data_IF_354532718338
#
_entry.id   IF_354532718338
#
_cell.length_a   1.000
_cell.length_b   1.000
_cell.length_c   1.000
_cell.angle_alpha   90.00
_cell.angle_beta   90.00
_cell.angle_gamma   90.00
#
_symmetry.space_group_name_H-M   'P 1'
#
loop_
_entity.id
_entity.type
_entity.pdbx_description
1 polymer ?
#
# COMPACT_ATOMS: atom_id res chain seq x y z
N UNK A 1 35.94 -6.84 32.46
CA UNK A 1 34.80 -7.00 33.12
C UNK A 1 33.89 -5.71 33.30
N UNK A 2 33.14 -5.61 32.54
CA UNK A 2 31.77 -4.60 32.75
C UNK A 2 30.76 -5.28 32.24
N UNK A 3 29.88 -5.44 32.81
CA UNK A 3 28.47 -5.92 32.76
C UNK A 3 27.53 -5.22 32.16
N UNK A 4 26.83 -5.30 30.38
CA UNK A 4 26.20 -4.87 30.12
C UNK A 4 25.01 -5.16 30.26
N UNK A 5 24.32 -4.73 31.78
CA UNK A 5 22.62 -4.71 32.20
C UNK A 5 22.14 -4.14 31.52
N UNK A 6 21.67 -4.55 30.69
CA UNK A 6 20.06 -3.56 29.87
C UNK A 6 19.47 -4.36 29.96
N UNK A 7 18.26 -3.93 30.75
CA UNK A 7 17.40 -4.55 30.88
C UNK A 7 16.11 -5.65 29.91
N UNK A 8 16.16 -6.88 30.37
CA UNK A 8 15.32 -7.84 29.44
C UNK A 8 13.67 -7.14 30.05
N UNK A 9 13.69 -6.79 31.36
CA UNK A 9 12.22 -6.32 31.53
C UNK A 9 11.66 -5.04 30.75
N UNK A 10 12.59 -4.28 30.05
CA UNK A 10 12.18 -3.28 28.97
C UNK A 10 11.29 -4.02 27.55
N UNK A 11 12.35 -4.56 26.94
CA UNK A 11 11.82 -5.08 25.47
C UNK A 11 10.51 -6.48 26.03
N UNK A 12 10.58 -6.92 27.02
CA UNK A 12 9.19 -7.32 27.51
C UNK A 12 7.96 -6.68 27.86
N UNK A 13 7.96 -5.05 28.02
CA UNK A 13 6.99 -4.35 28.40
C UNK A 13 7.07 -3.83 27.22
N UNK A 14 8.05 -3.45 26.30
CA UNK A 14 7.31 -2.96 25.13
C UNK A 14 6.39 -3.38 23.94
N UNK A 15 6.81 -4.94 24.38
CA UNK A 15 5.55 -6.24 23.93
C UNK A 15 4.21 -6.15 24.48
N UNK A 16 4.39 -5.83 25.49
CA UNK A 16 2.89 -6.08 26.43
C UNK A 16 2.41 -4.70 25.89
N UNK A 17 2.78 -3.17 26.19
CA UNK A 17 2.14 -1.88 25.58
C UNK A 17 1.36 -1.91 24.54
N UNK A 18 1.88 -2.93 23.06
CA UNK A 18 1.20 -2.70 21.77
C UNK A 18 -0.03 -3.62 21.82
N UNK A 19 -0.20 -4.61 22.99
CA UNK A 19 -1.29 -6.01 22.47
C UNK A 19 -2.34 -5.73 23.36
N UNK A 20 -2.77 -4.59 24.04
CA UNK A 20 -3.65 -4.07 24.82
C UNK A 20 -4.36 -2.80 24.86
N UNK A 21 -3.50 -1.53 24.70
CA UNK A 21 -3.99 -0.35 24.47
C UNK A 21 -4.44 0.05 22.41
N UNK A 22 -6.18 0.10 22.84
CA UNK A 22 -6.56 0.98 21.96
C UNK A 22 -7.11 -0.23 20.74
N UNK A 23 -7.85 -0.72 21.35
CA UNK A 23 -9.24 -1.44 20.36
C UNK A 23 -10.60 -0.61 20.46
N UNK A 24 -10.53 0.61 20.03
CA UNK A 24 -11.56 1.40 19.71
C UNK A 24 -11.47 1.47 18.28
N UNK A 25 -12.36 0.57 17.03
CA UNK A 25 -12.58 0.54 16.33
C UNK A 25 -12.84 2.16 15.75
N UNK A 26 -12.12 3.14 14.56
CA UNK A 26 -12.97 4.14 14.12
C UNK A 26 -13.27 2.86 12.92
N UNK A 27 -14.54 2.76 12.90
CA UNK A 27 -15.24 2.48 11.20
C UNK A 27 -14.31 3.55 9.93
N UNK A 28 -13.66 2.30 9.18
CA UNK A 28 -13.37 2.82 7.99
C UNK A 28 -14.61 4.05 7.34
N UNK A 29 -14.28 5.20 7.86
CA UNK A 29 -14.84 6.47 6.71
C UNK A 29 -13.99 7.19 7.15
N UNK A 30 -12.28 7.04 5.84
CA UNK A 30 -11.65 8.27 5.89
C UNK A 30 -12.39 9.37 5.23
N UNK A 31 -13.16 9.97 5.87
CA UNK A 31 -13.98 11.37 5.54
C UNK A 31 -12.67 12.18 5.52
N UNK A 32 -12.91 13.35 4.27
CA UNK A 32 -12.16 14.50 4.36
C UNK A 32 -12.15 14.98 5.32
N UNK A 33 -11.19 15.27 5.95
CA UNK A 33 -10.65 16.54 7.04
C UNK A 33 -10.14 17.53 6.53
N UNK A 34 -11.29 18.24 7.44
CA UNK A 34 -11.04 19.80 7.26
C UNK A 34 -9.63 20.36 7.26
N UNK A 35 -9.42 21.32 6.31
CA UNK A 35 -8.12 21.18 6.74
C UNK A 35 -8.22 22.95 7.78
N UNK A 36 -6.80 22.78 8.40
CA UNK A 36 -6.83 23.97 9.53
C UNK A 36 -6.64 25.25 8.88
N UNK A 37 -7.72 26.22 9.49
CA UNK A 37 -7.86 27.80 8.91
C UNK A 37 -8.22 28.40 10.02
N UNK A 38 -7.52 29.62 9.44
CA UNK A 38 -8.22 30.88 10.73
C UNK A 38 -8.92 32.02 9.69
N UNK A 39 -9.94 32.39 10.21
CA UNK A 39 -10.74 33.57 9.01
C UNK A 39 -10.91 35.01 10.09
N UNK A 40 -10.92 36.02 9.28
CA UNK A 40 -10.98 37.23 9.83
C UNK A 40 -12.18 37.85 9.39
N UNK A 41 -13.47 38.45 10.04
CA UNK A 41 -14.38 39.19 9.55
C UNK A 41 -15.26 38.37 8.06
N UNK A 42 -15.24 36.78 8.27
CA UNK A 42 -15.81 36.37 7.61
C UNK A 42 -16.31 35.00 8.22
N UNK A 43 -16.97 34.16 7.99
CA UNK A 43 -17.36 32.67 8.28
C UNK A 43 -17.39 31.84 6.96
N UNK A 44 -16.32 30.34 7.02
CA UNK A 44 -16.14 29.50 6.39
C UNK A 44 -17.56 28.70 6.83
N UNK A 45 -18.52 28.56 5.51
CA UNK A 45 -19.72 27.75 5.16
C UNK A 45 -19.68 26.45 4.80
N UNK A 46 -18.08 25.80 4.13
CA UNK A 46 -17.36 24.53 3.83
C UNK A 46 -16.70 24.68 2.54
N UNK A 47 -15.88 23.27 2.51
CA UNK A 47 -15.10 22.97 2.09
C UNK A 47 -15.37 21.66 1.10
N UNK A 48 -15.33 22.34 -0.01
CA UNK A 48 -15.41 21.36 -1.57
C UNK A 48 -14.07 20.65 -2.03
N UNK A 49 -13.83 19.86 -2.73
CA UNK A 49 -12.58 19.17 -3.06
C UNK A 49 -13.66 19.15 -4.80
N UNK A 50 -12.71 19.21 -6.04
CA UNK A 50 -13.07 18.86 -7.27
C UNK A 50 -11.93 18.54 -7.76
N UNK A 51 -11.95 17.01 -7.82
CA UNK A 51 -10.59 16.75 -8.30
C UNK A 51 -10.33 16.59 -9.75
N UNK A 52 -11.68 17.06 -10.66
CA UNK A 52 -11.75 17.48 -12.38
C UNK A 52 -10.59 18.28 -12.48
N UNK A 53 -10.93 19.25 -11.43
CA UNK A 53 -10.80 20.65 -11.80
C UNK A 53 -8.95 20.68 -10.60
N UNK A 54 -8.85 20.18 -10.11
CA UNK A 54 -7.81 19.66 -9.20
C UNK A 54 -7.88 20.86 -8.29
N UNK A 55 -9.00 21.08 -7.72
CA UNK A 55 -9.15 22.60 -6.85
C UNK A 55 -9.86 22.28 -5.59
N UNK A 56 -9.56 22.88 -4.70
CA UNK A 56 -10.15 23.37 -3.19
C UNK A 56 -11.45 24.50 -3.21
N UNK A 57 -12.45 24.17 -3.09
CA UNK A 57 -13.31 25.04 -3.24
C UNK A 57 -13.94 25.57 -1.79
N UNK A 58 -14.29 26.70 -1.43
CA UNK A 58 -14.05 27.58 0.05
C UNK A 58 -15.32 28.22 0.07
N UNK A 59 -16.64 28.10 0.36
CA UNK A 59 -17.48 28.92 0.50
C UNK A 59 -17.69 29.94 1.89
N UNK A 60 -17.06 30.55 1.50
CA UNK A 60 -17.40 31.52 2.62
C UNK A 60 -18.62 32.99 2.82
N UNK A 61 -19.07 33.29 3.94
CA UNK A 61 -20.14 34.20 4.42
C UNK A 61 -19.43 35.20 4.96
N UNK A 62 -19.28 36.42 4.29
CA UNK A 62 -18.07 37.55 4.87
C UNK A 62 -19.48 38.76 4.44
N UNK A 63 -19.36 39.91 5.13
CA UNK A 63 -20.15 40.99 5.54
C UNK A 63 -19.14 42.22 5.66
N UNK A 64 -17.84 42.29 5.33
CA UNK A 64 -16.94 43.15 5.45
C UNK A 64 -15.45 42.69 4.88
N UNK A 65 -14.48 43.32 4.67
CA UNK A 65 -13.31 42.96 3.89
C UNK A 65 -12.61 42.27 5.30
N UNK A 66 -12.02 40.91 4.82
CA UNK A 66 -11.60 39.99 6.01
C UNK A 66 -10.52 39.66 5.25
N UNK A 67 -10.01 38.51 5.94
CA UNK A 67 -8.48 37.38 5.59
C UNK A 67 -8.93 36.09 5.83
N UNK A 68 -8.47 34.84 5.04
CA UNK A 68 -8.99 33.69 5.48
C UNK A 68 -7.08 33.27 5.51
N UNK A 69 -6.67 32.32 6.76
CA UNK A 69 -5.06 31.67 6.78
C UNK A 69 -5.63 30.72 6.50
N UNK A 70 -5.01 29.98 6.06
CA UNK A 70 -5.80 28.13 5.62
C UNK A 70 -4.41 27.51 5.79
N UNK A 71 -3.96 26.31 6.03
CA UNK A 71 -2.84 25.40 6.19
C UNK A 71 -2.89 23.72 4.99
N UNK A 72 -2.72 23.88 4.21
CA UNK A 72 -3.33 22.75 3.37
C UNK A 72 -2.09 21.85 3.44
N UNK A 73 -2.22 20.76 3.71
CA UNK A 73 -1.47 19.29 3.32
C UNK A 73 -0.86 19.20 2.21
N UNK A 74 0.25 18.98 2.00
CA UNK A 74 1.13 18.25 0.68
C UNK A 74 -0.18 17.25 0.30
N UNK A 75 -0.53 16.54 0.95
CA UNK A 75 -1.34 15.14 0.55
C UNK A 75 -2.86 15.50 -0.01
N UNK A 76 -3.33 16.42 0.73
CA UNK A 76 -4.72 17.29 0.39
C UNK A 76 -4.36 18.01 -1.11
N UNK A 77 -3.76 18.80 -0.89
CA UNK A 77 -3.82 19.58 -2.32
C UNK A 77 -1.95 20.21 -2.83
N UNK A 78 -1.30 19.78 -3.74
CA UNK A 78 -0.09 20.57 -3.79
C UNK A 78 -0.20 21.33 -5.57
N UNK A 79 0.66 22.34 -5.65
CA UNK A 79 1.08 22.71 -7.03
C UNK A 79 2.46 22.35 -7.41
N UNK A 80 3.15 21.72 -8.49
CA UNK A 80 4.44 21.59 -8.68
C UNK A 80 4.39 21.02 -10.06
N UNK A 81 5.86 22.04 -10.71
CA UNK A 81 6.52 21.92 -12.04
C UNK A 81 7.65 20.18 -11.74
N UNK A 82 7.07 19.42 -12.10
CA UNK A 82 7.88 17.95 -11.83
C UNK A 82 8.55 17.89 -10.22
N UNK A 83 9.61 18.29 -9.52
CA UNK A 83 9.73 18.22 -8.29
C UNK A 83 9.87 20.12 -7.53
N UNK A 84 9.84 20.81 -8.65
CA UNK A 84 9.92 22.16 -7.80
C UNK A 84 8.40 22.40 -7.59
N UNK A 85 8.32 23.38 -6.94
CA UNK A 85 7.13 23.88 -6.12
C UNK A 85 6.65 25.00 -7.05
N UNK A 86 5.45 24.93 -7.20
CA UNK A 86 5.05 26.19 -7.86
C UNK A 86 4.04 26.76 -7.42
N UNK A 87 3.36 28.11 -7.76
CA UNK A 87 2.50 28.74 -6.76
C UNK A 87 0.84 27.92 -7.28
N UNK A 88 -0.04 28.31 -6.30
CA UNK A 88 -1.37 27.87 -6.39
C UNK A 88 -1.78 28.99 -7.36
N UNK A 89 -2.97 28.33 -8.21
CA UNK A 89 -3.93 29.52 -8.58
C UNK A 89 -4.78 29.76 -7.69
N UNK A 90 -5.25 30.93 -7.47
CA UNK A 90 -6.20 31.28 -6.75
C UNK A 90 -7.04 32.07 -7.08
N UNK A 91 -8.43 31.89 -7.43
CA UNK A 91 -9.43 32.41 -7.98
C UNK A 91 -10.82 32.73 -6.44
N UNK A 92 -11.15 34.05 -7.06
CA UNK A 92 -12.30 34.60 -6.42
C UNK A 92 -13.39 34.66 -7.09
N UNK A 93 -14.75 33.93 -6.81
CA UNK A 93 -15.94 34.22 -7.78
C UNK A 93 -15.61 33.79 -9.27
N UNK A 94 -14.41 32.90 -9.23
CA UNK A 94 -14.18 32.15 -10.54
C UNK A 94 -13.21 33.50 -11.84
N UNK A 95 -12.80 34.51 -11.04
CA UNK A 95 -11.92 35.07 -11.12
C UNK A 95 -10.46 35.37 -10.65
N UNK A 96 -9.16 34.92 -11.32
CA UNK A 96 -8.31 34.71 -11.05
C UNK A 96 -7.77 36.12 -10.01
N UNK A 97 -7.41 35.66 -8.69
CA UNK A 97 -6.26 37.18 -7.89
C UNK A 97 -5.22 36.82 -7.71
N UNK A 98 -4.90 38.18 -8.41
CA UNK A 98 -2.99 38.08 -7.61
C UNK A 98 -2.25 38.54 -6.96
N UNK A 99 -3.44 38.75 -5.59
CA UNK A 99 -2.66 38.96 -4.27
C UNK A 99 -2.93 38.18 -2.94
N UNK A 100 -2.16 37.18 -2.67
CA UNK A 100 -2.38 36.36 -1.76
C UNK A 100 -0.95 36.12 -1.41
N UNK A 101 -0.46 35.51 -0.12
CA UNK A 101 1.04 34.97 0.06
C UNK A 101 0.85 33.72 0.80
N UNK A 102 1.90 33.13 0.41
CA UNK A 102 1.83 31.99 0.80
C UNK A 102 2.90 31.46 1.18
N UNK A 103 3.13 30.62 2.31
CA UNK A 103 4.38 30.17 3.03
C UNK A 103 4.40 28.33 2.88
N UNK A 104 5.57 28.08 2.29
CA UNK A 104 5.75 26.55 1.69
C UNK A 104 6.65 25.98 2.54
N UNK A 105 6.51 24.95 3.26
CA UNK A 105 6.93 23.56 4.01
C UNK A 105 7.55 22.42 3.30
N UNK A 106 7.95 21.20 4.15
CA UNK A 106 7.65 20.13 3.97
C UNK A 106 6.48 19.07 3.84
N UNK A 107 5.62 19.81 4.62
CA UNK A 107 4.21 18.79 4.71
C UNK A 107 3.13 19.55 4.12
N UNK A 108 3.35 20.70 4.43
CA UNK A 108 2.64 21.85 4.12
C UNK A 108 2.67 23.43 3.48
N UNK A 109 1.46 23.79 2.94
CA UNK A 109 1.71 24.85 2.26
C UNK A 109 0.07 26.01 3.35
N UNK A 110 0.79 26.71 3.59
CA UNK A 110 -0.17 27.80 4.07
C UNK A 110 -0.27 29.54 3.11
N UNK A 111 -1.68 29.82 3.30
CA UNK A 111 -2.08 30.29 2.25
C UNK A 111 -2.64 32.03 3.01
N UNK A 112 -2.43 32.97 2.90
CA UNK A 112 -3.54 33.97 3.14
C UNK A 112 -3.89 35.03 2.14
N UNK A 113 -5.10 35.06 2.21
CA UNK A 113 -5.59 35.10 1.20
C UNK A 113 -7.32 36.56 1.71
N UNK A 114 -6.75 37.56 1.24
CA UNK A 114 -8.10 38.53 1.30
C UNK A 114 -9.42 38.42 0.45
N UNK A 115 -10.26 39.04 1.17
CA UNK A 115 -11.80 38.42 0.66
C UNK A 115 -12.15 40.10 1.02
N UNK A 116 -13.04 40.38 0.08
CA UNK A 116 -13.97 41.42 -0.06
C UNK A 116 -15.56 40.85 0.74
N UNK A 117 -16.07 42.03 1.36
CA UNK A 117 -17.60 42.09 1.96
C UNK A 117 -18.89 41.47 1.52
N UNK A 118 -18.54 40.66 0.30
CA UNK A 118 -19.84 40.11 0.14
C UNK A 118 -19.29 38.41 0.17
N UNK A 119 -20.85 37.51 0.51
CA UNK A 119 -20.39 36.35 -0.15
C UNK A 119 -19.37 36.27 -1.31
N UNK A 120 -18.48 34.79 -1.04
CA UNK A 120 -17.40 34.84 -2.41
C UNK A 120 -17.06 33.26 -2.02
N UNK A 121 -17.20 32.62 -3.04
CA UNK A 121 -16.45 31.07 -3.89
C UNK A 121 -14.66 31.74 -3.94
N UNK A 122 -13.94 31.25 -2.90
CA UNK A 122 -12.51 30.75 -3.03
C UNK A 122 -11.86 29.30 -3.41
N UNK A 123 -11.53 29.25 -4.78
CA UNK A 123 -11.03 28.36 -5.60
C UNK A 123 -9.71 28.12 -5.71
N UNK A 124 -8.98 26.99 -4.70
CA UNK A 124 -7.57 26.96 -4.87
C UNK A 124 -7.42 26.15 -5.83
N UNK A 125 -6.79 26.17 -7.00
CA UNK A 125 -6.20 25.44 -7.56
C UNK A 125 -4.83 24.91 -7.67
N UNK A 126 -4.41 23.49 -7.58
CA UNK A 126 -3.35 22.76 -8.04
C UNK A 126 -2.82 22.26 -8.96
N UNK A 127 -1.70 21.47 -8.83
CA UNK A 127 -1.24 19.98 -10.08
C UNK A 127 -2.05 19.03 -9.11
N UNK A 128 -2.20 18.87 -8.10
CA UNK A 128 -3.15 17.52 -7.55
C UNK A 128 -3.87 17.97 -6.17
N UNK A 129 -4.75 17.11 -6.48
CA UNK A 129 -5.63 17.51 -5.35
C UNK A 129 -5.64 16.37 -5.03
N UNK A 130 -6.17 15.38 -3.54
CA UNK A 130 -6.74 14.70 -3.28
C UNK A 130 -8.37 13.84 -3.44
N UNK A 131 -8.29 13.01 -4.19
CA UNK A 131 -9.54 11.56 -4.35
C UNK A 131 -9.96 11.23 -3.69
N UNK A 132 -10.51 11.10 -3.16
CA UNK A 132 -11.37 9.38 -2.77
C UNK A 132 -12.13 9.27 -4.22
N UNK A 133 -11.98 8.09 -4.82
CA UNK A 133 -12.33 7.27 -5.87
C UNK A 133 -14.02 7.02 -5.67
N UNK A 134 -14.54 8.77 -5.98
CA UNK A 134 -16.05 8.72 -6.31
C UNK A 134 -16.42 8.06 -8.02
N UNK A 135 -16.36 7.10 -8.09
CA UNK A 135 -17.01 7.24 -9.71
C UNK A 135 -18.17 7.59 -9.65
N UNK A 136 -18.00 8.56 -10.26
CA UNK A 136 -19.19 9.34 -11.74
C UNK A 136 -19.01 9.77 -13.00
N UNK A 137 -19.63 9.79 -14.31
CA UNK A 137 -19.69 8.86 -15.28
C UNK A 137 -19.40 10.18 -16.38
N UNK A 138 -18.08 9.68 -16.91
CA UNK A 138 -17.72 10.68 -18.12
C UNK A 138 -17.11 9.53 -19.29
N UNK A 139 -17.87 9.66 -20.58
CA UNK A 139 -18.36 8.55 -21.27
C UNK A 139 -16.94 8.81 -22.51
N UNK A 140 -16.11 8.09 -22.97
CA UNK A 140 -16.41 6.78 -24.03
C UNK A 140 -15.01 6.46 -23.84
N UNK A 141 -13.64 6.92 -24.21
CA UNK A 141 -12.26 6.44 -24.54
C UNK A 141 -11.98 5.61 -23.66
N UNK A 142 -12.06 6.57 -21.77
CA UNK A 142 -11.37 5.83 -21.31
C UNK A 142 -12.38 4.31 -20.63
N UNK A 143 -13.18 4.49 -20.63
CA UNK A 143 -14.22 2.97 -20.30
C UNK A 143 -13.64 1.90 -21.25
N UNK A 144 -13.84 2.02 -22.47
CA UNK A 144 -13.18 1.14 -22.99
C UNK A 144 -11.69 0.37 -23.30
N UNK A 145 -10.95 1.42 -22.92
CA UNK A 145 -9.40 1.09 -22.38
C UNK A 145 -9.48 0.41 -21.29
N UNK A 146 -10.27 0.54 -20.02
CA UNK A 146 -10.34 0.09 -18.82
C UNK A 146 -10.58 -1.59 -18.77
N UNK A 147 -11.98 -1.05 -19.71
CA UNK A 147 -12.60 -2.67 -20.03
C UNK A 147 -11.40 -3.95 -20.97
N UNK A 148 -10.22 -2.46 -21.30
CA UNK A 148 -10.11 -3.50 -22.22
C UNK A 148 -8.47 -3.86 -21.25
N UNK A 149 -8.07 -3.06 -20.19
CA UNK A 149 -6.90 -3.14 -19.07
C UNK A 149 -7.63 -4.66 -18.17
N UNK A 150 -8.64 -4.41 -17.99
CA UNK A 150 -9.44 -5.62 -17.11
C UNK A 150 -9.39 -6.78 -17.61
N UNK A 151 -9.96 -6.60 -18.81
CA UNK A 151 -9.77 -7.93 -19.52
C UNK A 151 -7.87 -8.73 -19.59
N UNK A 152 -7.13 -7.79 -19.94
CA UNK A 152 -6.15 -8.48 -19.91
C UNK A 152 -5.34 -8.95 -18.38
N UNK A 153 -5.98 -7.66 -17.49
CA UNK A 153 -5.61 -8.64 -16.05
C UNK A 153 -6.30 -10.09 -15.69
N UNK A 154 -7.44 -9.78 -16.38
CA UNK A 154 -7.66 -11.70 -16.03
C UNK A 154 -7.16 -12.43 -17.31
N UNK A 155 -5.92 -12.12 -17.87
CA UNK A 155 -5.65 -13.29 -19.06
C UNK A 155 -4.34 -13.87 -17.97
N UNK A 156 -3.86 -15.02 -18.02
CA UNK A 156 -2.88 -15.65 -17.86
C UNK A 156 -1.90 -15.27 -18.32
N UNK A 157 -0.99 -14.89 -17.35
CA UNK A 157 0.65 -14.39 -18.04
C UNK A 157 1.24 -15.64 -17.03
N UNK A 158 2.32 -15.93 -17.84
CA UNK A 158 3.49 -17.11 -17.51
C UNK A 158 4.18 -16.27 -16.69
N UNK A 159 4.60 -17.49 -15.84
CA UNK A 159 5.51 -16.88 -14.13
C UNK A 159 6.66 -16.37 -14.83
N UNK A 160 7.08 -15.33 -14.13
CA UNK A 160 8.58 -14.83 -14.56
C UNK A 160 8.28 -13.60 -15.14
N UNK A 161 7.02 -13.62 -16.24
CA UNK A 161 6.78 -12.70 -17.23
C UNK A 161 6.19 -11.32 -17.03
N UNK A 162 6.09 -10.75 -17.29
CA UNK A 162 5.45 -9.53 -17.51
C UNK A 162 4.39 -8.95 -18.91
N UNK A 163 3.35 -8.43 -18.93
CA UNK A 163 2.97 -8.02 -19.79
C UNK A 163 3.00 -6.49 -19.77
N UNK A 164 3.15 -5.88 -21.51
CA UNK A 164 3.12 -4.02 -21.39
C UNK A 164 1.64 -3.78 -22.35
N UNK A 165 0.47 -3.25 -21.97
CA UNK A 165 -0.15 -2.94 -22.78
C UNK A 165 -0.08 -1.65 -23.31
N UNK A 166 -0.12 -0.98 -24.61
CA UNK A 166 0.21 0.12 -25.41
C UNK A 166 -0.98 0.43 -25.64
N UNK A 167 -2.12 1.25 -25.67
CA UNK A 167 -3.02 1.67 -26.30
C UNK A 167 -2.75 3.10 -26.73
N UNK A 168 -3.84 2.86 -28.25
CA UNK A 168 -2.98 4.56 -29.08
C UNK A 168 -4.05 4.03 -30.18
N UNK A 169 -4.13 5.47 -30.42
CA UNK A 169 -4.72 5.91 -32.13
C UNK A 169 -4.33 6.44 -32.56
N UNK A 170 -2.61 5.95 -32.66
CA UNK A 170 -1.64 6.85 -33.80
C UNK A 170 -0.11 6.02 -33.63
N UNK A 171 0.36 6.13 -33.94
CA UNK A 171 1.70 5.68 -34.56
C UNK A 171 2.78 6.15 -33.28
N UNK A 172 3.75 4.89 -32.90
CA UNK A 172 4.58 5.32 -31.80
C UNK A 172 5.57 4.21 -31.96
N UNK A 173 6.74 5.28 -31.46
CA UNK A 173 8.08 4.10 -31.18
C UNK A 173 8.68 4.15 -29.94
N UNK A 174 9.27 3.19 -29.50
CA UNK A 174 9.94 2.87 -28.03
C UNK A 174 11.11 1.52 -27.82
N UNK A 175 11.24 2.09 -26.82
CA UNK A 175 12.21 1.01 -26.54
C UNK A 175 11.82 0.19 -25.26
N UNK A 176 12.14 -0.93 -24.80
CA UNK A 176 12.09 -1.81 -23.51
C UNK A 176 13.33 -2.59 -23.55
N UNK A 177 13.32 -2.26 -22.04
CA UNK A 177 14.38 -3.09 -21.11
C UNK A 177 13.97 -3.50 -19.83
N UNK A 178 14.41 -4.95 -19.72
CA UNK A 178 13.97 -5.67 -18.26
C UNK A 178 15.23 -6.08 -17.62
N UNK A 179 15.19 -6.73 -16.55
CA UNK A 179 16.25 -7.27 -16.01
C UNK A 179 16.60 -8.73 -16.70
N UNK A 180 17.82 -8.53 -17.22
CA UNK A 180 18.52 -10.27 -17.79
C UNK A 180 17.31 -10.56 -19.47
N UNK A 181 17.18 -9.43 -20.05
CA UNK A 181 17.02 -8.96 -21.30
C UNK A 181 17.90 -7.83 -21.80
N UNK A 182 18.02 -8.61 -23.22
CA UNK A 182 18.36 -7.21 -24.33
C UNK A 182 17.77 -5.83 -24.76
N UNK A 183 18.27 -4.59 -24.87
CA UNK A 183 17.13 -3.71 -25.04
C UNK A 183 16.71 -4.10 -26.52
N UNK A 184 14.97 -4.13 -26.74
CA UNK A 184 14.44 -3.97 -28.05
C UNK A 184 13.49 -2.97 -27.92
N UNK A 185 13.78 -2.54 -29.73
CA UNK A 185 13.15 -1.37 -30.38
C UNK A 185 12.01 -2.30 -31.02
N UNK A 186 10.77 -1.46 -30.57
CA UNK A 186 8.98 -1.74 -30.82
C UNK A 186 8.42 -0.19 -31.41
N UNK A 187 8.19 -0.87 -32.56
CA UNK A 187 7.66 0.23 -33.38
C UNK A 187 6.35 -0.29 -33.73
N UNK A 188 5.14 0.79 -33.49
CA UNK A 188 3.05 -0.06 -33.63
C UNK A 188 2.78 1.34 -33.88
N UNK A 189 1.50 0.59 -34.57
CA UNK A 189 0.08 1.26 -34.63
C UNK A 189 -0.95 1.06 -34.45
N UNK A 190 -1.33 2.19 -33.17
CA UNK A 190 -2.47 1.59 -32.53
C UNK A 190 -2.36 0.65 -31.61
N UNK A 191 -3.39 0.07 -30.80
CA UNK A 191 -3.15 -0.93 -29.38
C UNK A 191 -2.07 -2.12 -29.53
N UNK A 192 -1.42 -2.65 -28.64
CA UNK A 192 -0.49 -3.22 -28.95
C UNK A 192 -0.40 -3.80 -27.22
N UNK A 193 0.10 -5.00 -27.32
CA UNK A 193 0.30 -6.07 -26.10
C UNK A 193 1.79 -6.68 -26.62
N UNK A 194 2.90 -6.19 -25.27
CA UNK A 194 3.95 -7.11 -25.65
C UNK A 194 4.50 -7.97 -24.55
N UNK A 195 4.88 -9.02 -24.21
CA UNK A 195 5.50 -10.08 -23.43
C UNK A 195 6.86 -9.67 -23.05
N UNK A 196 7.18 -9.92 -21.95
CA UNK A 196 8.88 -9.78 -21.89
C UNK A 196 8.75 -10.05 -20.47
N UNK A 197 10.31 -10.68 -20.17
CA UNK A 197 10.04 -11.55 -18.97
C UNK A 197 10.83 -10.08 -17.67
N UNK A 198 10.32 -10.33 -16.90
CA UNK A 198 9.88 -9.74 -15.39
C UNK A 198 10.52 -10.35 -14.49
N UNK A 199 11.61 -11.32 -14.51
CA UNK A 199 11.91 -11.94 -13.03
C UNK A 199 12.52 -11.23 -11.85
N UNK A 200 11.83 -11.44 -10.95
CA UNK A 200 12.75 -11.36 -9.50
C UNK A 200 12.79 -12.15 -8.84
N UNK A 201 14.06 -11.92 -8.04
CA UNK A 201 15.05 -12.95 -7.84
C UNK A 201 14.89 -12.58 -6.03
N UNK A 202 15.16 -13.93 -5.27
CA UNK A 202 15.10 -13.22 -3.74
C UNK A 202 16.11 -12.25 -2.93
N UNK A 203 17.35 -12.41 -4.27
CA UNK A 203 18.90 -11.57 -4.25
C UNK A 203 18.87 -9.82 -4.87
N UNK A 204 17.50 -9.89 -6.10
CA UNK A 204 17.77 -9.32 -6.88
C UNK A 204 16.20 -9.02 -7.62
N UNK A 205 15.65 -7.31 -7.51
CA UNK A 205 14.27 -7.39 -7.58
C UNK A 205 14.39 -7.14 -9.21
N UNK A 206 13.71 -7.78 -9.62
CA UNK A 206 13.32 -7.57 -11.19
C UNK A 206 12.86 -5.76 -11.32
N UNK A 207 13.66 -5.15 -12.45
CA UNK A 207 13.58 -3.72 -12.72
C UNK A 207 13.07 -3.77 -14.28
N UNK A 208 11.71 -3.43 -14.55
CA UNK A 208 11.63 -3.04 -16.33
C UNK A 208 11.52 -1.40 -16.48
N UNK A 209 12.55 -0.93 -17.87
CA UNK A 209 12.18 0.41 -18.07
C UNK A 209 11.59 0.24 -19.07
N UNK A 210 10.56 1.04 -19.99
CA UNK A 210 10.36 1.44 -21.66
C UNK A 210 10.53 2.89 -21.32
N UNK A 211 10.59 3.29 -22.75
CA UNK A 211 10.56 4.91 -23.70
C UNK A 211 9.93 4.53 -24.27
N UNK A 212 8.97 5.84 -24.71
CA UNK A 212 7.93 5.78 -25.87
C UNK A 212 7.96 6.71 -26.26
N UNK A 213 7.84 7.61 -27.59
CA UNK A 213 7.88 8.51 -28.01
C UNK A 213 6.14 8.50 -28.92
N UNK A 214 5.47 9.44 -28.70
CA UNK A 214 4.53 9.69 -29.93
C UNK A 214 5.10 10.45 -31.14
N UNK A 215 4.54 9.79 -32.75
CA UNK A 215 5.05 10.16 -33.78
C UNK A 215 3.97 11.28 -34.39
N UNK A 216 3.21 11.77 -34.27
CA UNK A 216 2.02 12.36 -34.50
C UNK A 216 1.92 13.24 -33.51
N UNK A 217 1.33 14.65 -34.31
CA UNK A 217 0.54 15.84 -32.84
C UNK A 217 -0.16 15.64 -32.57
N UNK A 218 -1.36 14.50 -33.11
CA UNK A 218 -2.98 14.69 -32.49
C UNK A 218 -2.98 12.97 -31.54
N UNK A 219 -3.88 12.57 -31.22
CA UNK A 219 -4.24 11.55 -30.39
C UNK A 219 -3.32 11.14 -28.72
N UNK A 220 -3.87 9.75 -28.07
CA UNK A 220 -3.39 9.74 -27.35
C UNK A 220 -2.65 8.06 -27.26
N UNK A 221 -1.31 8.57 -26.10
CA UNK A 221 -0.80 6.93 -25.29
C UNK A 221 -0.66 7.00 -24.59
N UNK A 222 -1.46 5.61 -23.90
CA UNK A 222 -1.26 5.06 -22.57
C UNK A 222 -0.59 3.88 -22.69
N UNK A 223 0.33 3.56 -21.67
CA UNK A 223 1.04 2.71 -21.61
C UNK A 223 0.56 2.07 -19.81
N UNK A 224 0.72 0.69 -19.93
CA UNK A 224 0.50 -0.33 -18.77
C UNK A 224 0.96 -0.90 -18.91
N UNK A 225 1.86 -1.45 -17.72
CA UNK A 225 2.51 -2.65 -17.50
C UNK A 225 1.78 -3.15 -16.37
N UNK A 226 1.84 -4.76 -16.51
CA UNK A 226 1.06 -5.25 -15.82
C UNK A 226 1.32 -6.51 -15.53
N UNK A 227 1.50 -7.83 -14.27
CA UNK A 227 1.80 -8.81 -14.09
C UNK A 227 1.18 -9.21 -12.65
N UNK A 228 1.33 -10.66 -13.00
CA UNK A 228 -0.12 -11.65 -11.82
C UNK A 228 -0.83 -11.21 -11.26
N UNK A 229 -1.99 -10.28 -12.50
CA UNK A 229 -3.18 -9.54 -12.58
C UNK A 229 -3.39 -8.04 -11.59
N UNK A 230 -2.00 -7.41 -11.90
CA UNK A 230 -1.78 -6.51 -11.26
C UNK A 230 -0.88 -5.05 -12.36
N UNK A 231 -1.80 -3.88 -12.12
CA UNK A 231 -0.88 -2.84 -12.47
C UNK A 231 0.65 -2.18 -12.25
N UNK A 232 1.30 -2.53 -12.11
CA UNK A 232 2.72 -2.12 -11.93
C UNK A 232 3.40 -0.75 -12.56
N UNK A 233 2.91 -0.29 -13.61
CA UNK A 233 3.29 1.43 -13.70
C UNK A 233 2.29 1.65 -14.92
N UNK A 234 1.64 2.57 -14.85
CA UNK A 234 1.10 3.03 -15.56
C UNK A 234 0.88 4.66 -16.33
N UNK A 235 0.86 4.87 -17.57
CA UNK A 235 1.43 6.07 -18.13
C UNK A 235 0.76 6.49 -18.93
N UNK A 236 0.15 7.99 -19.41
CA UNK A 236 -1.17 8.57 -20.21
C UNK A 236 0.18 9.67 -20.70
N UNK A 237 -0.36 10.12 -22.05
CA UNK A 237 -0.11 11.76 -22.75
C UNK A 237 -1.02 12.05 -23.58
N UNK A 238 -1.41 12.95 -23.60
CA UNK A 238 -2.44 13.45 -24.64
C UNK A 238 -1.83 14.71 -25.12
N UNK A 239 -0.43 14.95 -24.79
CA UNK A 239 -0.29 16.34 -25.46
C UNK A 239 0.33 16.27 -26.81
N UNK A 240 0.55 17.03 -27.72
CA UNK A 240 1.00 17.84 -28.99
C UNK A 240 1.97 17.04 -29.32
N UNK A 241 3.28 16.75 -28.38
CA UNK A 241 4.32 15.64 -28.88
C UNK A 241 4.92 15.80 -27.45
N UNK A 242 5.45 14.10 -27.36
CA UNK A 242 6.33 13.97 -25.81
C UNK A 242 6.59 12.72 -25.82
N UNK A 243 7.15 12.69 -24.61
CA UNK A 243 7.92 10.98 -24.25
C UNK A 243 7.15 10.95 -22.93
N UNK A 244 7.10 9.15 -23.23
CA UNK A 244 6.77 8.50 -21.72
C UNK A 244 7.60 7.65 -21.93
N UNK A 245 8.47 8.01 -20.37
CA UNK A 245 8.79 7.21 -19.31
C UNK A 245 8.33 6.35 -18.69
N UNK A 246 8.26 4.89 -18.73
CA UNK A 246 7.77 3.87 -17.30
C UNK A 246 9.28 3.11 -17.12
N UNK A 247 9.23 3.16 -15.81
CA UNK A 247 9.82 2.08 -14.81
C UNK A 247 8.98 1.92 -14.09
N UNK A 248 9.17 0.67 -13.58
CA UNK A 248 9.07 -0.21 -12.28
C UNK A 248 9.50 -1.14 -12.17
N UNK A 249 9.24 -1.58 -10.75
CA UNK A 249 9.84 -3.29 -9.92
C UNK A 249 8.91 -4.14 -10.75
N UNK A 250 9.21 -5.46 -11.11
CA UNK A 250 8.73 -6.32 -11.42
C UNK A 250 7.77 -6.67 -10.33
N UNK A 251 6.54 -7.30 -10.31
CA UNK A 251 5.84 -7.79 -8.80
C UNK A 251 6.53 -8.80 -8.66
N UNK A 252 7.44 -8.97 -7.30
CA UNK A 252 7.88 -9.84 -6.49
C UNK A 252 6.99 -11.26 -6.72
N UNK A 253 7.33 -12.39 -7.03
CA UNK A 253 6.24 -13.72 -7.18
C UNK A 253 5.73 -13.75 -5.11
N UNK A 254 6.49 -12.58 -4.39
CA UNK A 254 6.34 -12.52 -3.10
C UNK A 254 5.43 -11.85 -2.24
N UNK A 255 4.80 -10.30 -3.39
CA UNK A 255 4.30 -9.38 -2.99
C UNK A 255 3.15 -8.73 -3.47
N UNK A 256 1.74 -9.49 -3.24
CA UNK A 256 0.78 -9.10 -3.78
C UNK A 256 0.07 -9.40 -5.06
N UNK A 257 -0.45 -10.44 -5.27
CA UNK A 257 -1.14 -10.88 -5.80
C UNK A 257 -2.65 -10.91 -4.83
N UNK A 258 -4.19 -11.29 -5.29
CA UNK A 258 -5.21 -11.55 -4.52
C UNK A 258 -5.22 -12.63 -3.85
N UNK A 259 -4.11 -13.67 -4.16
CA UNK A 259 -3.79 -14.94 -3.85
C UNK A 259 -2.11 -15.39 -3.95
N UNK A 260 -2.01 -15.41 -2.49
CA UNK A 260 -0.69 -15.70 -1.92
C UNK A 260 0.38 -14.48 -1.57
N UNK A 261 0.10 -14.23 -0.26
CA UNK A 261 1.30 -13.70 0.22
C UNK A 261 2.43 -14.74 1.20
N UNK A 262 3.85 -14.72 0.78
CA UNK A 262 5.06 -15.54 1.35
C UNK A 262 4.89 -15.35 2.95
N UNK A 263 5.00 -16.98 3.21
CA UNK A 263 5.72 -17.03 5.25
C UNK A 263 6.76 -16.45 5.41
N UNK A 264 7.12 -15.35 5.14
CA UNK A 264 8.49 -14.44 5.15
C UNK A 264 9.43 -14.91 6.57
N UNK A 265 9.17 -15.03 7.70
CA UNK A 265 9.78 -15.66 8.45
C UNK A 265 10.09 -17.25 8.76
N UNK A 266 8.98 -17.98 8.30
CA UNK A 266 9.43 -19.46 8.24
C UNK A 266 10.15 -19.37 7.18
N UNK A 267 10.12 -18.76 6.24
CA UNK A 267 11.78 -18.90 4.87
C UNK A 267 12.80 -18.42 5.23
N UNK A 268 12.73 -17.28 5.91
CA UNK A 268 13.94 -16.91 6.44
C UNK A 268 14.77 -18.01 7.60
N UNK A 269 13.56 -18.94 8.25
CA UNK A 269 13.71 -19.42 9.74
C UNK A 269 14.19 -20.69 9.06
N UNK A 270 13.47 -21.22 8.32
CA UNK A 270 14.11 -22.82 7.71
C UNK A 270 14.77 -22.83 5.97
N UNK A 271 14.90 -21.65 5.76
CA UNK A 271 16.28 -20.63 4.98
C UNK A 271 15.80 -21.54 3.17
N UNK A 272 14.66 -21.98 3.34
CA UNK A 272 14.24 -22.10 1.68
C UNK A 272 12.33 -21.98 1.41
N UNK A 273 12.21 -21.72 0.54
CA UNK A 273 10.44 -21.54 0.45
C UNK A 273 9.96 -22.80 0.22
N UNK A 274 10.86 -23.88 -0.28
CA UNK A 274 10.43 -25.28 -0.55
C UNK A 274 11.20 -26.13 0.75
N UNK A 275 11.36 -25.61 1.91
CA UNK A 275 11.63 -26.21 3.15
C UNK A 275 10.51 -26.69 3.67
N UNK A 276 10.48 -28.31 3.95
CA UNK A 276 8.72 -29.07 4.17
C UNK A 276 8.08 -28.33 5.15
N UNK A 277 8.83 -27.30 6.17
CA UNK A 277 8.29 -26.70 7.10
C UNK A 277 7.39 -25.66 6.93
N UNK A 278 7.87 -25.14 5.42
CA UNK A 278 7.45 -23.58 4.72
C UNK A 278 5.96 -24.15 3.83
N UNK A 279 6.06 -25.49 2.81
CA UNK A 279 5.56 -26.37 2.08
C UNK A 279 4.14 -26.56 2.53
N UNK A 280 4.19 -26.96 4.39
CA UNK A 280 3.30 -27.57 4.65
C UNK A 280 2.32 -26.52 5.43
N UNK A 281 2.86 -25.03 5.42
CA UNK A 281 1.97 -24.18 5.89
C UNK A 281 0.99 -23.49 4.88
N UNK A 282 2.05 -23.40 3.80
CA UNK A 282 1.53 -23.01 2.12
C UNK A 282 0.06 -24.57 1.52
N UNK A 283 -0.09 -25.26 1.96
CA UNK A 283 -0.42 -26.48 2.12
C UNK A 283 -1.89 -26.37 2.73
N UNK A 284 -1.69 -25.86 3.84
CA UNK A 284 -2.81 -25.53 4.71
C UNK A 284 -3.62 -24.55 4.81
N UNK A 285 -2.97 -23.12 4.59
CA UNK A 285 -3.83 -22.01 4.13
C UNK A 285 -4.36 -22.54 2.92
N UNK A 286 -3.97 -22.47 2.13
CA UNK A 286 -4.32 -23.40 0.64
C UNK A 286 -5.48 -23.92 0.36
N UNK A 287 -5.13 -25.18 0.99
CA UNK A 287 -6.39 -26.30 1.05
C UNK A 287 -6.58 -26.57 2.41
N UNK A 288 -6.73 -26.33 3.65
CA UNK A 288 -7.81 -25.69 4.50
C UNK A 288 -8.28 -24.68 5.03
N UNK A 289 -7.71 -23.29 5.04
CA UNK A 289 -8.14 -22.35 6.02
C UNK A 289 -8.76 -21.57 4.29
N UNK A 290 -8.29 -21.32 3.27
CA UNK A 290 -8.59 -20.21 2.26
C UNK A 290 -10.12 -21.01 1.28
N UNK A 291 -10.56 -22.48 1.84
CA UNK A 291 -11.49 -23.16 1.64
C UNK A 291 -12.82 -23.40 2.23
N UNK A 292 -12.65 -22.15 2.83
CA UNK A 292 -13.45 -21.95 4.67
C UNK A 292 -14.06 -20.38 4.19
N UNK A 293 -15.20 -19.88 5.00
CA UNK A 293 -15.15 -18.70 4.39
C UNK A 293 -14.85 -17.96 6.07
N UNK A 294 -14.72 -18.59 6.98
CA UNK A 294 -14.43 -18.35 8.50
C UNK A 294 -12.91 -18.22 8.15
N UNK A 295 -12.06 -19.08 7.17
CA UNK A 295 -10.82 -19.32 7.02
C UNK A 295 -9.80 -18.10 6.22
N UNK A 296 -10.70 -17.58 5.22
CA UNK A 296 -10.13 -16.81 4.25
C UNK A 296 -10.30 -14.98 5.33
N UNK A 297 -11.45 -14.91 5.35
CA UNK A 297 -11.74 -14.00 6.52
C UNK A 297 -10.37 -13.55 7.76
N UNK A 298 -10.13 -14.84 8.51
CA UNK A 298 -9.42 -15.03 9.35
C UNK A 298 -7.62 -14.75 8.97
N UNK A 299 -7.45 -15.32 7.21
CA UNK A 299 -6.43 -15.00 6.61
C UNK A 299 -6.23 -13.64 6.14
N UNK A 300 -7.30 -12.91 5.92
CA UNK A 300 -7.39 -11.71 5.45
C UNK A 300 -6.65 -10.70 6.85
N UNK A 301 -7.51 -10.21 7.97
CA UNK A 301 -7.12 -10.02 9.32
C UNK A 301 -5.09 -10.11 9.67
N UNK A 302 -5.48 -11.83 9.69
CA UNK A 302 -4.05 -12.32 9.36
C UNK A 302 -2.70 -11.70 8.54
N UNK A 303 -2.90 -11.50 7.31
CA UNK A 303 -1.94 -11.44 6.44
C UNK A 303 -1.86 -9.22 6.76
N UNK A 304 -2.94 -8.92 6.67
CA UNK A 304 -2.62 -7.46 6.83
C UNK A 304 -1.51 -7.02 8.44
N UNK A 305 -2.03 -8.05 9.69
CA UNK A 305 -1.24 -8.01 10.60
C UNK A 305 0.47 -8.60 10.25
N UNK A 306 0.16 -9.59 9.95
CA UNK A 306 1.67 -10.32 9.65
C UNK A 306 2.40 -9.71 8.73
N UNK A 307 2.52 -9.11 7.58
CA UNK A 307 3.12 -8.29 6.69
C UNK A 307 3.61 -6.83 7.42
N UNK A 308 3.10 -6.23 8.31
CA UNK A 308 3.30 -5.03 9.03
C UNK A 308 4.66 -5.54 9.34
N UNK A 309 5.15 -6.57 9.95
CA UNK A 309 6.26 -7.21 10.47
C UNK A 309 6.78 -7.64 10.13
N UNK A 310 6.71 -8.76 9.34
CA UNK A 310 7.24 -10.00 8.85
C UNK A 310 8.57 -9.66 8.11
N UNK A 311 8.77 -8.38 7.18
CA UNK A 311 10.01 -8.21 6.63
C UNK A 311 11.07 -8.03 7.58
N UNK A 312 10.89 -6.84 8.45
CA UNK A 312 11.88 -6.83 9.56
C UNK A 312 12.53 -7.47 10.22
N UNK A 313 11.36 -8.93 10.64
CA UNK A 313 12.21 -9.99 11.48
C UNK A 313 12.93 -10.79 10.44
N UNK A 314 12.37 -11.15 9.13
CA UNK A 314 12.85 -11.54 8.41
C UNK A 314 14.35 -10.98 7.68
N UNK A 315 14.42 -10.18 7.83
CA UNK A 315 15.49 -9.42 7.59
C UNK A 315 16.71 -9.52 8.60
N UNK A 316 16.32 -9.55 9.96
CA UNK A 316 16.98 -9.55 11.19
C UNK A 316 17.31 -11.22 11.66
N UNK A 317 16.74 -12.40 10.66
CA UNK A 317 16.69 -13.53 11.26
C UNK A 317 18.35 -13.53 9.67
N UNK A 318 18.03 -12.87 8.40
CA UNK A 318 19.54 -13.37 7.92
C UNK A 318 20.67 -12.80 8.42
N UNK A 319 20.62 -11.55 9.47
CA UNK A 319 21.89 -10.80 9.93
C UNK A 319 22.44 -11.47 10.93
N UNK A 320 21.50 -12.40 11.86
CA UNK A 320 21.65 -13.16 13.29
C UNK A 320 21.37 -14.50 13.03
N UNK A 321 22.41 -15.39 12.86
CA UNK A 321 22.19 -16.41 12.77
C UNK A 321 21.79 -17.21 14.54
N UNK A 322 22.03 -16.20 15.69
CA UNK A 322 21.68 -16.62 16.90
C UNK A 322 20.06 -16.24 17.43
N UNK A 323 19.78 -15.37 16.38
CA UNK A 323 18.46 -14.74 16.46
C UNK A 323 17.24 -16.06 15.81
N UNK A 324 17.72 -16.03 14.08
CA UNK A 324 17.41 -17.13 13.55
C UNK A 324 17.10 -18.68 14.57
N UNK A 325 17.82 -18.95 15.18
CA UNK A 325 17.36 -20.36 15.76
C UNK A 325 16.66 -19.96 17.04
N UNK A 326 17.15 -18.93 17.69
CA UNK A 326 15.57 -17.88 18.56
C UNK A 326 14.41 -18.35 18.37
N UNK A 327 14.40 -17.89 17.11
CA UNK A 327 12.92 -18.02 16.04
C UNK A 327 12.63 -19.42 16.01
N UNK A 328 13.86 -20.19 15.40
CA UNK A 328 13.24 -21.26 15.19
C UNK A 328 12.96 -22.42 16.00
N UNK A 329 13.07 -22.31 17.09
CA UNK A 329 12.91 -22.72 18.60
C UNK A 329 11.72 -22.20 19.10
N UNK A 330 11.22 -21.30 18.93
CA UNK A 330 9.93 -20.31 19.16
C UNK A 330 8.38 -20.57 18.19
N UNK A 331 8.35 -20.99 16.94
CA UNK A 331 8.05 -21.39 16.03
C UNK A 331 7.92 -22.57 15.56
N UNK A 332 8.68 -23.24 16.05
CA UNK A 332 8.77 -25.12 15.95
C UNK A 332 7.15 -25.87 16.71
N UNK A 333 7.22 -25.62 17.85
CA UNK A 333 5.59 -26.25 18.63
C UNK A 333 4.35 -25.66 17.74
N UNK A 334 4.48 -23.97 17.43
CA UNK A 334 3.56 -23.50 16.74
C UNK A 334 2.76 -24.38 15.29
N UNK A 335 4.32 -24.48 14.44
CA UNK A 335 4.15 -25.40 13.47
C UNK A 335 3.43 -26.94 13.52
N UNK A 336 3.83 -27.38 14.50
CA UNK A 336 3.12 -28.66 15.14
C UNK A 336 2.07 -29.28 15.29
N UNK A 337 1.16 -27.63 16.13
CA UNK A 337 -0.02 -27.33 16.62
C UNK A 337 -0.90 -27.19 15.43
N UNK A 338 -0.43 -26.39 14.17
CA UNK A 338 -1.20 -26.37 13.19
C UNK A 338 -0.89 -27.03 12.14
N UNK A 339 -0.03 -28.07 12.38
CA UNK A 339 -0.07 -29.46 11.58
C UNK A 339 -1.54 -30.41 11.98
N UNK A 340 -1.62 -30.35 13.06
CA UNK A 340 -3.10 -31.32 13.64
C UNK A 340 -4.30 -31.09 12.86
N UNK A 341 -4.14 -29.79 11.86
CA UNK A 341 -5.38 -29.54 10.67
C UNK A 341 -5.52 -30.56 10.18
N UNK A 342 -4.17 -30.97 9.17
CA UNK A 342 -3.99 -31.64 8.46
C UNK A 342 -4.56 -32.88 8.37
N UNK A 343 -4.51 -33.49 10.00
CA UNK A 343 -5.24 -34.70 10.26
C UNK A 343 -6.51 -35.17 10.47
N UNK A 344 -7.07 -33.75 10.34
CA UNK A 344 -8.63 -33.81 10.79
C UNK A 344 -9.94 -33.40 9.45
N UNK A 345 -10.86 -34.38 8.91
CA UNK A 345 -11.41 -33.74 8.16
C UNK A 345 -12.84 -32.73 8.78
N UNK A 346 -12.31 -31.57 8.41
CA UNK A 346 -13.45 -30.57 8.57
C UNK A 346 -14.57 -30.55 7.35
N UNK A 347 -15.67 -31.16 8.33
CA UNK A 347 -16.59 -31.04 7.04
C UNK A 347 -17.92 -30.02 7.06
N UNK A 348 -17.71 -28.70 8.33
CA UNK A 348 -18.30 -27.60 8.92
C UNK A 348 -17.31 -26.55 9.06
N UNK A 349 -18.11 -25.00 8.87
CA UNK A 349 -17.75 -24.04 8.96
C UNK A 349 -17.56 -24.12 10.55
N UNK A 350 -18.09 -24.33 11.58
CA UNK A 350 -18.09 -24.40 13.20
C UNK A 350 -17.53 -25.29 13.63
N UNK A 351 -16.80 -26.38 12.61
CA UNK A 351 -15.69 -27.13 13.16
C UNK A 351 -14.27 -26.74 13.19
N UNK A 352 -14.45 -25.86 11.61
CA UNK A 352 -12.69 -25.37 11.26
C UNK A 352 -13.00 -24.24 12.53
N UNK A 353 -13.66 -23.01 12.94
CA UNK A 353 -14.06 -21.97 14.11
C UNK A 353 -13.64 -23.09 15.12
N UNK A 354 -14.16 -24.43 15.66
CA UNK A 354 -13.82 -25.08 16.59
C UNK A 354 -12.18 -25.28 16.62
N UNK A 355 -11.88 -26.07 15.83
CA UNK A 355 -10.77 -26.29 16.09
C UNK A 355 -9.41 -25.00 15.79
N UNK A 356 -9.69 -23.88 15.16
CA UNK A 356 -8.68 -22.70 15.13
C UNK A 356 -8.56 -22.08 16.24
N UNK A 357 -9.98 -21.73 17.05
CA UNK A 357 -9.93 -21.19 18.55
C UNK A 357 -9.11 -22.30 19.27
N UNK A 358 -9.32 -23.24 19.25
CA UNK A 358 -8.81 -24.63 20.01
C UNK A 358 -7.12 -24.41 19.99
N UNK A 359 -6.76 -24.27 18.36
CA UNK A 359 -4.91 -24.10 18.37
C UNK A 359 -4.51 -22.99 18.96
N UNK A 360 -5.36 -21.87 19.04
CA UNK A 360 -4.73 -20.30 19.09
C UNK A 360 -5.36 -20.42 20.48
N UNK A 361 -5.42 -21.10 21.42
CA UNK A 361 -5.78 -21.28 22.77
C UNK A 361 -4.78 -22.02 23.12
N UNK A 362 -4.64 -22.89 22.42
CA UNK A 362 -3.45 -24.24 23.04
C UNK A 362 -1.93 -23.40 22.91
N UNK A 363 -1.98 -22.61 21.37
CA UNK A 363 -0.51 -22.21 21.63
C UNK A 363 -0.55 -20.43 22.83
N UNK A 364 -1.38 -19.84 22.99
CA UNK A 364 -1.35 -19.07 23.88
C UNK A 364 -1.12 -19.63 25.40
N UNK A 365 -1.66 -21.01 25.57
CA UNK A 365 -1.54 -21.81 27.03
C UNK A 365 0.25 -22.23 26.83
N UNK A 366 0.58 -22.68 25.74
CA UNK A 366 2.00 -22.92 25.26
C UNK A 366 3.01 -21.70 25.39
N UNK A 367 2.79 -20.85 25.14
CA UNK A 367 3.78 -19.41 24.98
C UNK A 367 3.72 -18.38 26.39
N UNK A 368 2.32 -18.42 26.65
CA UNK A 368 2.57 -17.45 28.13
C UNK A 368 2.27 -18.25 29.31
N UNK A 369 0.82 -19.29 29.45
CA UNK A 369 0.74 -19.95 30.74
C UNK A 369 1.63 -20.78 31.02
N UNK A 370 2.22 -22.07 30.44
CA UNK A 370 3.39 -22.85 31.10
C UNK A 370 4.88 -21.93 31.41
N UNK A 371 5.32 -21.08 30.71
CA UNK A 371 6.08 -20.10 31.07
C UNK A 371 5.85 -19.57 32.36
N UNK A 372 4.84 -19.13 32.65
CA UNK A 372 3.76 -18.33 33.67
C UNK A 372 4.01 -19.29 34.98
N UNK A 373 3.59 -20.59 34.74
CA UNK A 373 3.13 -21.54 35.83
C UNK A 373 4.55 -21.69 36.39
N UNK A 374 5.97 -22.04 35.29
CA UNK A 374 7.36 -22.60 35.69
C UNK A 374 7.55 -21.36 36.25
N UNK A 375 7.85 -20.32 35.75
CA UNK A 375 8.39 -18.91 36.64
C UNK A 375 7.61 -18.86 38.62
N UNK A 376 6.28 -18.35 38.48
CA UNK A 376 5.54 -19.13 39.70
C UNK A 376 6.10 -19.98 40.55
N UNK A 377 6.25 -21.25 39.90
CA UNK A 377 6.92 -22.72 40.91
C UNK A 377 7.96 -22.32 41.38
N UNK A 378 9.20 -21.96 40.39
CA UNK A 378 10.38 -21.41 40.78
C UNK A 378 10.54 -20.50 41.94
N UNK A 379 9.76 -19.13 41.66
CA UNK A 379 9.55 -18.51 42.84
C UNK A 379 9.44 -18.67 44.35
N UNK A 380 8.43 -19.67 44.42
CA UNK A 380 7.61 -20.30 45.03
C UNK A 380 8.55 -21.18 45.83
N UNK A 381 9.52 -21.52 45.17
CA UNK A 381 10.33 -22.91 45.79
C UNK A 381 11.50 -22.12 46.35
N UNK A 382 12.27 -20.59 45.55
CA UNK A 382 12.61 -19.98 46.38
C UNK A 382 12.56 -19.22 48.00
N UNK A 383 10.84 -19.18 48.14
CA UNK A 383 10.50 -18.70 48.74
C UNK A 383 10.45 -19.06 49.92
N UNK A 384 10.57 -21.04 49.96
CA UNK A 384 10.20 -21.48 50.77
C UNK A 384 11.69 -21.98 51.60
N UNK A 385 12.64 -21.59 50.97
CA UNK A 385 14.08 -21.64 51.29
C UNK A 385 14.85 -21.00 52.03
N UNK A 386 14.23 -19.81 52.88
CA UNK A 386 14.49 -18.78 54.06
C UNK A 386 13.28 -19.37 54.73
#
# INVERSE_FOLDING_TARGET
>A
MQPLTVNVKVIVITLFLVMIGTFTSPTFSQQFEEPDYSIRRGEVLGFEIDPETRSLIISIKARTNGELTITLPRDLIDAKIGSVDSDFIVLMDNLETIFFDETITSSDRTLIIPFGGFNSEITIVGTQVFSQVTTAPTIQPQQQIEKKITAELGSEIPEGKAKLLIFSDTKWSGALQASGFDYTEIVGERDKSIIFGCESSIIREGVFGARFQKMTEDGYLKIVAIQNQKIMAQKSIEAQLGEIIINGNCVSSFSTGPGGGGCLIATATFGSELAPQVQQLRELRDNTLLQTNSGSAFMESFNQFYYSFSPTIADWERQNPMFKETVRLTITPLLASLSILNYVDIDSESEMLGFGIGIILMNIGMYFVAPAMIIIKIRGKFSKSD
#
